data_IF_719759020287
#
_entry.id   IF_719759020287
#
_cell.length_a   1.000
_cell.length_b   1.000
_cell.length_c   1.000
_cell.angle_alpha   90.00
_cell.angle_beta   90.00
_cell.angle_gamma   90.00
#
_symmetry.space_group_name_H-M   'P 1'
#
loop_
_entity.id
_entity.type
_entity.pdbx_description
1 polymer ?
#
# COMPACT_ATOMS: atom_id res chain seq x y z
N UNK A 1 -8.74 5.01 25.72
CA UNK A 1 -7.28 4.55 25.43
C UNK A 1 -7.58 4.99 23.80
N UNK A 2 -8.56 4.26 22.71
CA UNK A 2 -8.27 4.61 20.99
C UNK A 2 -7.73 6.11 21.03
N UNK A 3 -7.90 7.26 21.55
CA UNK A 3 -7.55 8.43 21.26
C UNK A 3 -6.40 8.33 21.78
N UNK A 4 -6.20 8.48 22.64
CA UNK A 4 -4.34 8.52 23.40
C UNK A 4 -3.49 7.80 22.71
N UNK A 5 -3.70 6.31 22.22
CA UNK A 5 -3.02 5.78 21.05
C UNK A 5 -2.62 6.94 19.72
N UNK A 6 -3.77 6.83 19.13
CA UNK A 6 -3.72 7.58 18.48
C UNK A 6 -2.21 9.10 18.01
N UNK A 7 -3.15 9.68 19.48
CA UNK A 7 -2.09 10.97 19.96
C UNK A 7 -0.86 10.51 19.84
N UNK A 8 -0.43 9.15 20.73
CA UNK A 8 1.03 8.90 21.00
C UNK A 8 1.85 8.49 19.35
N UNK A 9 1.11 8.08 18.26
CA UNK A 9 1.60 7.55 17.39
C UNK A 9 1.81 8.90 16.82
N UNK A 10 0.83 10.11 16.83
CA UNK A 10 1.00 10.95 16.19
C UNK A 10 2.54 12.29 16.94
N UNK A 11 2.70 11.91 18.18
CA UNK A 11 3.56 13.05 18.62
C UNK A 11 5.02 11.95 18.44
N UNK A 12 4.43 10.49 18.50
CA UNK A 12 6.15 9.86 17.52
C UNK A 12 6.58 10.61 16.60
N UNK A 13 5.70 10.19 15.44
CA UNK A 13 6.01 10.51 14.43
C UNK A 13 6.61 12.32 14.11
N UNK A 14 5.58 12.97 14.74
CA UNK A 14 6.04 14.79 14.83
C UNK A 14 7.42 14.40 15.84
N UNK A 15 8.52 13.78 16.69
CA UNK A 15 9.62 13.73 16.96
C UNK A 15 10.48 13.35 16.21
N UNK A 16 10.15 12.83 15.41
CA UNK A 16 11.41 12.34 14.47
C UNK A 16 11.77 13.25 13.80
N UNK A 17 11.04 14.48 13.34
CA UNK A 17 11.12 15.63 12.56
C UNK A 17 11.54 17.21 13.84
N UNK A 18 10.89 17.36 14.99
CA UNK A 18 11.20 18.05 15.67
C UNK A 18 11.67 17.66 17.06
N UNK A 19 12.19 18.35 17.87
CA UNK A 19 12.80 18.09 19.35
C UNK A 19 11.65 17.97 20.50
N UNK A 20 10.38 18.67 20.53
CA UNK A 20 9.94 18.72 21.20
C UNK A 20 7.93 18.68 20.70
N UNK A 21 6.97 17.88 21.29
CA UNK A 21 5.61 17.95 20.53
C UNK A 21 4.57 18.28 21.32
N UNK A 22 3.56 18.37 21.47
CA UNK A 22 2.67 19.03 22.39
C UNK A 22 1.20 17.69 22.30
N UNK A 23 1.37 17.03 23.41
CA UNK A 23 0.17 16.25 23.48
C UNK A 23 -1.01 17.06 24.14
N UNK A 24 -2.23 17.20 23.58
CA UNK A 24 -3.32 17.89 23.56
C UNK A 24 -4.74 17.56 23.21
N UNK A 25 -5.29 16.38 24.25
CA UNK A 25 -6.48 15.68 24.33
C UNK A 25 -7.61 16.15 25.24
N UNK A 26 -8.49 17.21 24.67
CA UNK A 26 -9.23 17.62 25.48
C UNK A 26 -10.60 17.05 25.80
N UNK A 27 -11.52 17.00 27.20
CA UNK A 27 -12.64 15.89 27.15
C UNK A 27 -11.86 14.24 26.83
N UNK A 28 -10.34 14.12 27.16
CA UNK A 28 -10.60 12.92 27.51
C UNK A 28 -11.03 11.72 28.57
N UNK A 29 -11.29 12.27 29.41
CA UNK A 29 -12.28 11.43 30.48
C UNK A 29 -13.18 12.84 31.54
N UNK A 30 -13.93 12.01 32.27
CA UNK A 30 -14.62 13.25 33.22
C UNK A 30 -14.89 12.32 34.44
N UNK A 31 -14.78 12.63 35.80
CA UNK A 31 -14.54 12.77 37.05
C UNK A 31 -15.82 13.77 37.42
N UNK A 32 -16.15 13.13 38.78
CA UNK A 32 -17.12 14.14 39.93
C UNK A 32 -16.95 15.70 39.87
N UNK A 33 -15.66 16.09 39.37
CA UNK A 33 -15.65 17.53 39.72
C UNK A 33 -15.86 18.01 37.95
N UNK A 34 -15.75 16.98 36.87
CA UNK A 34 -16.19 17.84 35.46
C UNK A 34 -15.30 17.27 34.55
N UNK A 35 -15.35 17.78 33.43
CA UNK A 35 -14.37 17.31 31.94
C UNK A 35 -12.74 17.65 32.00
N UNK A 36 -12.14 16.18 32.32
CA UNK A 36 -10.54 16.28 32.26
C UNK A 36 -10.27 16.34 30.99
N UNK A 37 -9.10 16.94 30.75
CA UNK A 37 -7.94 17.22 29.51
C UNK A 37 -6.65 17.02 29.92
N UNK A 38 -6.26 16.70 28.94
CA UNK A 38 -4.65 15.89 29.27
C UNK A 38 -3.95 16.84 28.04
N UNK A 39 -2.86 17.73 28.73
CA UNK A 39 -2.05 18.71 28.05
C UNK A 39 -0.55 18.37 28.52
N UNK A 40 0.23 17.50 27.84
CA UNK A 40 1.30 17.18 28.57
C UNK A 40 2.60 17.80 27.26
N UNK A 41 3.92 17.70 27.63
CA UNK A 41 4.70 18.24 26.77
C UNK A 41 5.77 17.04 26.48
N UNK A 42 5.75 15.87 25.30
CA UNK A 42 7.14 15.38 24.90
C UNK A 42 8.38 15.83 24.40
N UNK A 43 9.29 15.62 25.17
CA UNK A 43 10.57 15.73 24.12
C UNK A 43 11.65 14.67 23.55
N UNK A 44 12.00 14.95 22.39
CA UNK A 44 12.61 13.88 21.51
C UNK A 44 13.57 13.11 22.77
N UNK A 45 14.31 13.57 23.64
CA UNK A 45 14.79 13.00 24.43
C UNK A 45 14.47 11.66 25.32
N UNK A 46 13.13 12.51 25.43
CA UNK A 46 12.35 11.13 26.73
C UNK A 46 11.49 10.09 26.31
N UNK A 47 11.53 10.37 24.84
CA UNK A 47 10.74 9.31 23.85
C UNK A 47 11.53 8.55 23.91
N UNK A 48 12.88 8.72 23.34
CA UNK A 48 14.07 8.20 23.20
C UNK A 48 14.55 7.03 24.26
N UNK A 49 14.48 7.64 25.17
CA UNK A 49 14.42 6.54 26.33
C UNK A 49 13.58 5.47 26.84
N UNK A 50 12.17 6.38 26.67
CA UNK A 50 10.72 5.70 26.84
C UNK A 50 11.18 4.17 25.84
N UNK A 51 11.84 3.95 25.07
CA UNK A 51 11.94 3.25 23.76
C UNK A 51 13.38 2.95 23.42
N UNK A 52 14.03 2.87 24.08
CA UNK A 52 15.19 2.73 24.43
C UNK A 52 16.42 1.09 24.14
N UNK A 53 15.12 0.40 25.43
CA UNK A 53 15.28 -0.93 25.18
C UNK A 53 14.86 -1.58 23.53
N UNK A 54 13.55 -0.90 22.92
CA UNK A 54 13.31 -1.63 21.91
C UNK A 54 14.29 -1.33 21.26
N UNK A 55 14.91 -0.07 20.67
CA UNK A 55 16.06 0.43 19.41
C UNK A 55 17.01 -0.81 20.17
N UNK A 56 17.44 -0.59 21.26
CA UNK A 56 18.72 -1.40 21.38
C UNK A 56 18.76 -3.06 20.76
N UNK A 57 17.45 -3.66 21.20
CA UNK A 57 17.36 -4.65 20.35
C UNK A 57 17.97 -5.19 18.85
N UNK A 58 17.89 -3.71 17.97
CA UNK A 58 18.15 -4.16 16.80
C UNK A 58 19.87 -4.51 16.50
N UNK A 59 20.65 -3.92 17.77
CA UNK A 59 21.81 -4.42 17.81
C UNK A 59 22.05 -5.60 17.03
N UNK A 60 21.59 -6.72 18.56
CA UNK A 60 21.88 -8.19 17.67
C UNK A 60 21.41 -8.76 16.86
N UNK A 61 20.14 -8.32 15.80
CA UNK A 61 19.43 -9.18 14.44
C UNK A 61 20.85 -8.71 13.14
N UNK A 62 21.14 -7.56 13.91
CA UNK A 62 22.24 -6.84 12.33
C UNK A 62 23.57 -7.38 12.82
N UNK A 63 24.36 -7.37 13.89
CA UNK A 63 25.18 -8.55 14.33
C UNK A 63 24.97 -9.93 13.73
N UNK A 64 24.14 -10.29 13.87
CA UNK A 64 24.00 -12.17 13.80
C UNK A 64 23.94 -12.12 12.14
N UNK A 65 23.22 -11.34 11.69
CA UNK A 65 22.99 -11.20 10.01
C UNK A 65 24.89 -10.97 8.90
N UNK A 66 25.15 -10.28 9.63
CA UNK A 66 26.77 -10.16 9.50
C UNK A 66 27.61 -11.22 9.80
N UNK A 67 27.47 -11.42 10.98
CA UNK A 67 28.47 -13.07 11.37
C UNK A 67 28.03 -14.68 10.47
N UNK A 68 26.41 -14.44 10.39
CA UNK A 68 25.64 -15.36 9.34
C UNK A 68 26.18 -15.45 7.73
N UNK A 69 26.35 -14.26 7.50
CA UNK A 69 27.04 -14.01 5.86
C UNK A 69 28.59 -13.80 5.81
N UNK A 70 28.95 -14.41 6.89
CA UNK A 70 30.77 -14.28 7.30
C UNK A 70 31.48 -12.69 6.72
N UNK A 71 30.60 -11.69 7.08
CA UNK A 71 30.71 -10.47 6.24
C UNK A 71 31.48 -9.37 7.47
N UNK A 72 32.11 -8.47 7.18
CA UNK A 72 32.53 -7.64 8.19
C UNK A 72 31.69 -6.00 7.95
N UNK A 73 31.49 -5.46 9.06
CA UNK A 73 30.87 -4.39 8.13
C UNK A 73 31.54 -3.17 6.99
N UNK A 74 32.50 -3.30 7.61
CA UNK A 74 33.25 -2.79 6.05
C UNK A 74 33.21 -3.30 4.88
N UNK A 75 32.31 -4.54 4.52
CA UNK A 75 32.16 -4.92 3.53
C UNK A 75 30.66 -4.54 2.85
N UNK A 76 30.30 -3.78 3.67
CA UNK A 76 28.74 -3.42 3.31
C UNK A 76 28.97 -2.16 2.20
N UNK A 77 28.89 -2.51 0.87
CA UNK A 77 28.38 -1.36 -0.14
C UNK A 77 27.09 0.05 0.12
N UNK A 78 26.05 -0.27 0.46
CA UNK A 78 25.27 -0.01 0.70
C UNK A 78 23.89 -0.65 1.78
N UNK A 79 23.74 0.50 2.23
CA UNK A 79 22.55 0.80 3.60
C UNK A 79 21.41 0.96 3.22
N UNK A 80 20.13 0.14 3.19
CA UNK A 80 18.91 0.55 2.44
C UNK A 80 18.18 0.22 3.77
N UNK A 81 17.12 1.62 4.08
CA UNK A 81 16.11 1.86 5.38
C UNK A 81 14.62 1.73 5.22
N UNK A 82 14.38 0.41 5.22
CA UNK A 82 12.44 0.44 4.75
C UNK A 82 12.03 0.50 5.60
N UNK A 83 10.78 0.70 5.77
CA UNK A 83 9.90 0.91 6.58
C UNK A 83 9.41 2.63 7.27
N UNK A 84 8.58 2.62 7.72
CA UNK A 84 8.17 4.51 8.19
C UNK A 84 9.14 4.57 9.89
N UNK A 85 9.08 3.25 10.71
CA UNK A 85 10.05 3.40 12.18
C UNK A 85 11.66 3.74 11.36
N UNK A 86 12.15 3.72 10.54
CA UNK A 86 13.19 3.51 10.57
C UNK A 86 13.19 5.45 10.03
N UNK A 87 12.45 5.98 10.25
CA UNK A 87 12.54 7.70 10.00
C UNK A 87 13.10 8.45 11.51
N UNK A 88 12.93 7.19 12.39
CA UNK A 88 13.10 7.66 13.48
C UNK A 88 15.06 8.29 13.98
N UNK A 89 15.46 9.57 14.66
CA UNK A 89 16.66 9.28 14.62
C UNK A 89 17.50 8.48 15.08
N UNK A 90 17.06 8.08 16.33
CA UNK A 90 17.76 7.06 16.74
C UNK A 90 18.23 5.70 16.15
N UNK A 91 17.31 5.51 15.23
CA UNK A 91 16.91 4.27 14.65
C UNK A 91 18.36 4.09 13.43
N UNK A 92 18.33 5.49 13.00
CA UNK A 92 19.54 5.82 11.96
C UNK A 92 20.91 5.66 12.68
N UNK A 93 20.77 6.54 13.88
CA UNK A 93 21.90 6.46 14.88
C UNK A 93 23.13 5.08 14.92
N UNK A 94 21.60 4.08 15.48
CA UNK A 94 22.01 2.97 16.07
C UNK A 94 22.84 2.65 14.66
N UNK A 95 21.90 2.13 13.81
CA UNK A 95 22.37 1.66 11.86
C UNK A 95 23.85 1.93 11.75
N UNK A 96 24.29 3.33 11.99
CA UNK A 96 25.52 4.37 11.48
C UNK A 96 26.47 3.73 12.24
N UNK A 97 26.11 3.54 13.80
CA UNK A 97 26.83 3.25 14.86
C UNK A 97 27.64 1.43 14.20
N UNK A 98 26.53 1.03 13.64
CA UNK A 98 27.14 -0.55 13.23
C UNK A 98 28.25 -0.73 12.13
N UNK A 99 27.69 -0.15 11.37
CA UNK A 99 27.81 -0.26 9.52
C UNK A 99 28.94 1.00 9.27
N UNK A 100 28.82 1.80 9.81
CA UNK A 100 29.85 2.83 9.73
C UNK A 100 29.40 3.73 8.47
N UNK A 101 28.02 3.39 7.96
CA UNK A 101 27.88 3.86 6.41
C UNK A 101 26.77 4.65 6.61
N UNK A 102 26.67 5.88 6.17
CA UNK A 102 25.32 6.70 5.76
C UNK A 102 24.23 5.66 4.66
N UNK A 103 22.64 5.76 5.20
CA UNK A 103 21.92 5.27 4.75
C UNK A 103 21.76 5.46 3.67
N UNK A 104 21.33 5.23 2.62
CA UNK A 104 20.72 5.62 0.81
C UNK A 104 19.07 5.78 1.29
N UNK A 105 19.23 7.15 0.34
CA UNK A 105 17.82 8.15 0.82
C UNK A 105 17.99 8.06 -1.07
N UNK A 106 17.51 7.54 -1.77
CA UNK A 106 17.45 6.78 -3.52
C UNK A 106 16.14 6.49 -3.23
N UNK A 107 16.04 5.25 -2.20
CA UNK A 107 14.67 4.21 -2.17
C UNK A 107 13.40 4.68 -1.12
N UNK A 108 12.53 4.96 -1.72
CA UNK A 108 11.47 5.09 -0.78
C UNK A 108 10.84 4.01 0.06
N UNK A 109 10.80 4.58 1.49
CA UNK A 109 11.13 3.35 2.51
C UNK A 109 9.69 2.59 2.69
N UNK A 110 8.55 3.53 2.00
CA UNK A 110 6.79 3.26 2.22
C UNK A 110 6.31 2.30 1.10
N UNK A 111 7.07 2.71 -0.63
CA UNK A 111 6.60 2.18 -1.43
C UNK A 111 7.69 0.59 -1.83
N UNK A 112 8.89 0.92 -1.45
CA UNK A 112 10.26 -0.13 -2.22
C UNK A 112 9.50 -1.20 -2.05
N UNK A 113 8.90 -2.21 -0.88
CA UNK A 113 8.42 -3.70 -0.83
C UNK A 113 7.50 -4.00 -1.39
N UNK A 114 6.31 -2.61 -2.08
CA UNK A 114 5.50 -3.10 -2.96
C UNK A 114 6.16 -2.95 -4.04
N UNK A 115 6.87 -1.97 -4.66
CA UNK A 115 7.45 -1.89 -6.07
C UNK A 115 8.44 -3.18 -6.60
N UNK A 116 8.87 -3.97 -5.34
CA UNK A 116 9.71 -5.31 -5.38
C UNK A 116 8.77 -6.71 -5.89
N UNK A 117 7.77 -6.27 -4.49
CA UNK A 117 6.77 -7.53 -5.17
C UNK A 117 6.47 -7.69 -6.51
N UNK A 118 5.33 -6.44 -7.25
CA UNK A 118 5.15 -6.22 -8.42
C UNK A 118 6.51 -6.47 -9.97
N UNK A 119 7.44 -6.74 -9.63
CA UNK A 119 8.49 -6.74 -10.10
C UNK A 119 8.84 -8.41 -10.17
N UNK A 120 8.77 -9.00 -8.76
CA UNK A 120 8.29 -10.50 -8.69
C UNK A 120 7.29 -11.02 -9.49
N UNK A 121 6.07 -10.14 -9.30
CA UNK A 121 5.03 -10.98 -10.60
C UNK A 121 5.39 -10.46 -11.56
N UNK A 122 5.98 -9.73 -12.25
CA UNK A 122 6.59 -9.66 -13.56
C UNK A 122 7.30 -10.37 -14.38
N UNK A 123 8.33 -10.84 -12.88
CA UNK A 123 9.77 -11.92 -13.87
C UNK A 123 8.45 -13.02 -13.31
N UNK A 124 7.52 -14.04 -12.32
CA UNK A 124 6.67 -14.72 -12.86
C UNK A 124 5.65 -14.89 -14.01
N UNK A 125 4.97 -13.87 -14.50
CA UNK A 125 4.63 -13.58 -15.61
C UNK A 125 5.55 -14.19 -16.73
N UNK A 126 6.81 -13.61 -16.54
CA UNK A 126 7.81 -13.93 -17.88
C UNK A 126 8.02 -12.09 -18.72
N UNK A 127 7.46 -11.35 -18.44
CA UNK A 127 7.48 -10.14 -18.47
C UNK A 127 8.85 -8.74 -18.04
N UNK A 128 9.40 -9.55 -16.52
CA UNK A 128 10.84 -8.99 -16.76
C UNK A 128 11.87 -10.76 -16.59
N UNK A 129 12.68 -10.22 -17.96
CA UNK A 129 13.75 -11.06 -17.95
C UNK A 129 15.14 -10.50 -17.34
N UNK A 130 16.14 -11.81 -17.49
CA UNK A 130 17.41 -11.39 -16.96
C UNK A 130 17.96 -11.28 -15.46
N UNK A 131 16.44 -11.46 -14.64
CA UNK A 131 16.86 -11.19 -12.70
C UNK A 131 16.84 -13.02 -12.38
N UNK A 132 17.83 -12.92 -11.43
CA UNK A 132 17.47 -14.55 -10.90
C UNK A 132 17.87 -14.28 -9.91
N UNK A 133 16.59 -14.42 -8.67
CA UNK A 133 16.52 -14.27 -7.33
C UNK A 133 16.67 -15.65 -6.81
N UNK A 134 17.66 -15.51 -5.26
CA UNK A 134 18.03 -16.37 -4.92
C UNK A 134 17.98 -16.16 -3.00
N UNK A 135 16.57 -16.84 -2.74
CA UNK A 135 16.60 -16.22 -1.38
C UNK A 135 16.81 -17.85 -0.36
N UNK A 136 16.66 -17.43 1.04
CA UNK A 136 17.06 -18.26 1.63
C UNK A 136 15.71 -18.80 2.74
N UNK A 137 15.88 -19.55 3.42
CA UNK A 137 14.99 -19.98 4.86
C UNK A 137 15.86 -19.27 5.87
N UNK A 138 14.38 -18.32 6.74
CA UNK A 138 15.39 -17.70 8.05
C UNK A 138 15.75 -18.40 9.31
N UNK A 139 15.19 -19.23 9.37
CA UNK A 139 14.93 -20.51 10.56
C UNK A 139 15.57 -22.16 9.73
N UNK A 140 15.97 -22.71 10.82
CA UNK A 140 16.35 -23.78 10.68
C UNK A 140 15.14 -24.56 11.01
N UNK A 141 15.21 -26.05 9.98
CA UNK A 141 14.14 -26.55 9.87
C UNK A 141 14.52 -27.92 10.18
N UNK A 142 13.87 -28.85 11.13
CA UNK A 142 13.75 -30.26 11.81
C UNK A 142 12.82 -30.74 12.30
N UNK A 143 13.38 -31.86 13.29
CA UNK A 143 12.49 -32.49 13.60
C UNK A 143 12.40 -32.87 14.98
N UNK A 144 11.86 -33.41 15.60
CA UNK A 144 12.06 -33.89 17.21
C UNK A 144 12.57 -34.75 17.69
N UNK A 145 13.28 -35.57 17.82
CA UNK A 145 13.61 -36.74 17.71
C UNK A 145 13.25 -37.05 19.92
N UNK A 146 13.51 -38.60 19.62
CA UNK A 146 13.43 -39.21 21.29
C UNK A 146 14.44 -38.94 21.53
N UNK A 147 13.70 -38.43 23.08
CA UNK A 147 14.79 -37.64 24.00
C UNK A 147 14.45 -36.02 23.95
N UNK A 148 13.40 -36.00 22.61
CA UNK A 148 13.21 -33.78 23.18
C UNK A 148 14.08 -32.82 22.54
N UNK A 149 15.06 -33.55 21.92
CA UNK A 149 16.19 -32.67 20.98
C UNK A 149 15.82 -32.26 19.31
N UNK A 150 16.28 -31.48 19.26
CA UNK A 150 15.87 -30.96 17.79
C UNK A 150 17.22 -31.50 16.97
N UNK A 151 16.39 -32.61 15.96
CA UNK A 151 17.50 -32.57 14.68
C UNK A 151 17.29 -31.71 13.89
N UNK A 152 18.35 -30.68 13.39
CA UNK A 152 17.70 -29.79 12.14
C UNK A 152 18.55 -30.82 10.64
N UNK A 153 17.71 -30.19 9.78
CA UNK A 153 17.64 -31.40 8.55
C UNK A 153 17.83 -30.05 7.46
N UNK A 154 17.43 -28.52 7.76
CA UNK A 154 17.73 -27.71 6.83
C UNK A 154 18.20 -27.05 7.97
N UNK A 155 19.45 -26.39 7.55
CA UNK A 155 19.88 -25.42 8.74
C UNK A 155 19.34 -23.81 7.93
N UNK A 156 19.34 -22.85 8.82
CA UNK A 156 19.04 -21.49 8.77
C UNK A 156 20.38 -21.04 7.83
N UNK A 157 19.47 -19.87 6.96
CA UNK A 157 20.02 -19.04 5.82
C UNK A 157 20.48 -20.39 4.75
N UNK A 158 20.24 -21.84 4.58
CA UNK A 158 19.96 -22.10 3.16
C UNK A 158 19.01 -22.19 1.91
N UNK A 159 19.58 -22.38 1.17
CA UNK A 159 18.75 -21.09 -0.44
C UNK A 159 17.95 -21.97 -0.52
N UNK A 160 16.51 -21.37 -0.46
CA UNK A 160 15.76 -21.77 -1.42
C UNK A 160 15.27 -21.68 -3.04
N UNK A 161 14.81 -22.96 -3.54
CA UNK A 161 14.66 -23.97 -2.92
C UNK A 161 15.24 -24.81 -2.86
N UNK A 162 15.31 -26.14 -1.95
CA UNK A 162 15.63 -27.17 -1.57
C UNK A 162 15.38 -28.08 -0.74
N UNK A 163 15.95 -29.22 -1.10
CA UNK A 163 15.28 -30.47 -0.76
C UNK A 163 16.59 -31.38 0.01
N UNK A 164 16.14 -31.75 1.87
CA UNK A 164 16.83 -32.48 2.12
C UNK A 164 16.06 -34.00 2.85
N UNK A 165 16.77 -34.82 2.89
CA UNK A 165 15.87 -36.26 3.21
C UNK A 165 17.14 -36.63 4.49
N UNK A 166 16.18 -37.29 5.66
CA UNK A 166 17.32 -37.67 6.55
C UNK A 166 16.79 -39.32 7.07
N UNK A 167 17.44 -40.56 7.58
CA UNK A 167 16.97 -41.76 7.68
C UNK A 167 16.75 -41.75 8.91
N UNK A 168 15.17 -42.05 9.69
CA UNK A 168 14.84 -42.24 11.12
C UNK A 168 14.23 -43.85 11.18
N UNK A 169 14.59 -43.83 12.29
CA UNK A 169 13.99 -45.63 12.66
C UNK A 169 12.90 -45.28 14.12
N UNK A 170 11.84 -46.32 14.34
CA UNK A 170 11.49 -46.79 15.40
C UNK A 170 11.87 -46.80 16.99
N UNK A 171 11.76 -46.39 17.74
CA UNK A 171 12.01 -45.94 19.28
C UNK A 171 11.82 -46.79 19.98
N UNK A 172 10.51 -48.20 19.58
CA UNK A 172 10.18 -48.73 20.36
C UNK A 172 10.32 -50.10 19.53
N UNK A 173 10.12 -51.16 20.21
CA UNK A 173 10.35 -52.95 20.06
C UNK A 173 8.68 -53.14 18.80
N UNK A 174 8.34 -53.42 18.03
CA UNK A 174 7.24 -53.84 17.33
C UNK A 174 6.28 -52.48 17.65
N UNK A 175 6.77 -51.14 17.26
CA UNK A 175 6.37 -49.62 17.22
C UNK A 175 5.78 -49.92 15.53
N UNK A 176 4.54 -49.61 15.48
CA UNK A 176 3.57 -49.91 14.01
C UNK A 176 3.19 -48.75 13.60
N UNK A 177 3.28 -47.30 14.57
CA UNK A 177 3.10 -46.21 14.03
C UNK A 177 4.10 -44.88 14.34
N UNK A 178 4.82 -44.31 13.59
CA UNK A 178 5.96 -43.50 14.09
C UNK A 178 5.18 -41.75 13.89
N UNK A 179 5.27 -40.95 14.82
CA UNK A 179 5.18 -39.59 14.76
C UNK A 179 5.76 -38.72 14.77
N UNK A 180 5.76 -37.88 13.34
CA UNK A 180 7.46 -36.86 13.10
C UNK A 180 6.07 -35.59 13.55
N UNK A 181 7.47 -35.07 14.50
CA UNK A 181 6.92 -33.63 14.71
C UNK A 181 8.32 -32.82 14.20
N UNK A 182 7.53 -31.48 13.22
CA UNK A 182 8.18 -30.67 12.61
C UNK A 182 8.08 -29.39 12.99
N UNK A 183 9.16 -28.89 13.87
CA UNK A 183 9.82 -27.61 14.40
C UNK A 183 10.65 -26.97 13.65
N UNK A 184 10.62 -25.48 14.18
CA UNK A 184 11.50 -24.61 13.61
C UNK A 184 11.79 -23.92 14.76
N UNK A 185 12.95 -23.35 14.38
CA UNK A 185 13.95 -22.83 15.14
C UNK A 185 15.53 -23.40 15.31
N UNK A 186 15.87 -22.61 16.72
CA UNK A 186 17.48 -22.82 16.66
C UNK A 186 18.01 -23.33 17.77
N UNK A 187 16.97 -23.39 19.05
CA UNK A 187 17.11 -24.28 20.12
C UNK A 187 17.30 -25.99 19.72
N UNK A 188 18.36 -25.88 20.69
CA UNK A 188 18.79 -27.62 21.15
C UNK A 188 17.33 -28.72 21.31
N UNK A 189 16.78 -28.34 22.32
CA UNK A 189 15.03 -29.02 22.72
C UNK A 189 14.33 -28.22 21.73
N UNK A 190 13.37 -29.63 21.65
CA UNK A 190 12.37 -29.20 20.57
C UNK A 190 11.25 -28.42 21.18
N UNK A 191 11.20 -28.83 22.59
CA UNK A 191 10.02 -28.07 23.21
C UNK A 191 10.08 -26.16 23.22
N UNK A 192 11.44 -25.95 22.85
CA UNK A 192 11.76 -24.68 23.01
C UNK A 192 11.26 -23.53 21.37
N UNK A 193 10.81 -24.50 20.49
CA UNK A 193 10.93 -24.28 18.57
C UNK A 193 9.54 -24.47 18.75
N UNK A 194 9.08 -23.41 17.65
CA UNK A 194 8.24 -23.48 16.49
C UNK A 194 7.56 -24.94 16.14
N UNK A 195 6.66 -25.52 17.08
CA UNK A 195 6.01 -26.11 16.50
C UNK A 195 5.15 -26.01 14.98
N UNK A 196 5.65 -26.79 13.95
CA UNK A 196 4.33 -26.40 12.73
C UNK A 196 3.59 -27.61 12.23
N UNK A 197 3.82 -28.87 13.12
CA UNK A 197 2.98 -29.32 12.95
C UNK A 197 3.20 -30.81 13.42
N UNK A 198 2.15 -32.52 13.04
CA UNK A 198 2.62 -33.53 13.30
C UNK A 198 1.66 -34.26 12.77
N UNK A 199 2.13 -35.34 12.53
CA UNK A 199 1.35 -36.46 11.44
C UNK A 199 2.17 -37.46 11.73
N UNK A 200 0.55 -38.79 11.70
CA UNK A 200 1.43 -40.11 12.28
C UNK A 200 1.86 -40.75 10.65
N UNK A 201 2.53 -41.23 10.66
CA UNK A 201 3.06 -42.45 9.66
C UNK A 201 2.68 -43.87 10.41
N UNK A 202 1.15 -44.29 9.84
CA UNK A 202 0.88 -45.96 10.13
C UNK A 202 1.39 -47.04 9.33
N UNK A 203 1.22 -48.35 9.74
CA UNK A 203 1.55 -49.69 9.58
C UNK A 203 2.94 -50.03 8.81
N UNK A 204 3.50 -49.37 10.23
CA UNK A 204 4.77 -50.11 9.83
C UNK A 204 4.51 -51.29 10.83
N UNK A 205 5.93 -52.01 9.87
CA UNK A 205 5.98 -53.91 10.41
C UNK A 205 6.17 -53.78 11.85
N UNK A 206 5.70 -54.76 12.25
CA UNK A 206 6.07 -55.21 14.06
C UNK A 206 7.76 -55.30 13.33
N UNK A 207 8.57 -54.49 13.96
CA UNK A 207 10.17 -55.36 14.28
C UNK A 207 10.83 -54.27 15.41
N UNK A 208 11.69 -54.88 15.98
CA UNK A 208 12.87 -54.95 16.28
C UNK A 208 13.08 -53.19 16.74
N UNK A 209 13.15 -51.90 17.46
CA UNK A 209 13.81 -50.61 17.38
C UNK A 209 14.78 -50.78 16.62
N UNK A 210 15.25 -50.12 15.85
CA UNK A 210 16.32 -49.41 15.30
C UNK A 210 16.09 -50.07 13.48
N UNK A 211 15.28 -51.09 13.75
CA UNK A 211 15.25 -51.88 11.92
C UNK A 211 14.22 -51.26 11.19
N UNK A 212 13.27 -50.67 11.38
CA UNK A 212 12.83 -50.00 10.21
C UNK A 212 13.13 -48.67 9.47
N UNK A 213 13.13 -48.21 8.31
CA UNK A 213 14.18 -47.08 7.81
C UNK A 213 12.83 -46.08 7.39
N UNK A 214 12.75 -45.39 7.77
CA UNK A 214 11.68 -44.14 7.93
C UNK A 214 12.17 -43.09 6.95
N UNK A 215 12.58 -42.57 6.04
CA UNK A 215 12.66 -41.66 5.27
C UNK A 215 11.84 -40.47 5.29
N UNK A 216 12.41 -38.80 5.83
CA UNK A 216 11.76 -38.21 6.07
C UNK A 216 12.56 -37.21 5.31
N UNK A 217 11.44 -36.07 4.38
CA UNK A 217 12.45 -35.52 2.97
C UNK A 217 11.43 -33.89 3.69
N UNK A 218 12.41 -33.03 3.35
CA UNK A 218 11.80 -31.89 3.65
C UNK A 218 11.83 -31.08 2.36
N UNK A 219 10.78 -30.65 1.52
CA UNK A 219 11.01 -30.05 0.61
C UNK A 219 10.54 -28.45 0.80
N UNK A 220 11.88 -28.01 0.30
CA UNK A 220 11.03 -26.03 0.43
C UNK A 220 10.82 -25.25 -1.20
N UNK A 221 9.67 -25.11 -0.85
CA UNK A 221 9.79 -24.74 -2.91
C UNK A 221 10.16 -23.33 -2.52
N UNK A 222 9.77 -22.34 -3.92
CA UNK A 222 10.80 -20.87 -4.00
C UNK A 222 9.28 -20.11 -3.32
N UNK A 223 8.35 -20.37 -3.42
CA UNK A 223 7.50 -19.13 -2.02
C UNK A 223 7.75 -19.77 -0.52
N UNK A 224 8.85 -20.54 -0.35
CA UNK A 224 8.67 -20.56 1.51
C UNK A 224 7.81 -21.98 2.04
N UNK A 225 7.14 -22.29 0.81
CA UNK A 225 6.06 -23.53 1.52
C UNK A 225 6.93 -24.71 1.60
N UNK A 226 6.52 -25.44 2.80
CA UNK A 226 7.48 -26.37 3.55
C UNK A 226 6.62 -27.61 3.23
N UNK A 227 6.95 -28.89 2.13
CA UNK A 227 6.44 -30.11 2.42
C UNK A 227 7.16 -30.85 3.16
N UNK A 228 6.42 -31.41 3.78
CA UNK A 228 6.83 -32.69 4.60
C UNK A 228 6.69 -33.98 4.33
N UNK A 229 7.42 -34.87 4.02
CA UNK A 229 7.16 -36.38 3.50
C UNK A 229 7.47 -37.30 4.23
N UNK A 230 7.18 -38.35 4.90
CA UNK A 230 7.88 -39.69 5.73
C UNK A 230 7.45 -40.82 4.47
N UNK A 231 8.30 -41.36 4.06
CA UNK A 231 8.01 -43.04 3.47
C UNK A 231 9.33 -44.34 4.24
N UNK A 232 8.61 -44.98 4.30
CA UNK A 232 9.17 -46.08 4.91
C UNK A 232 9.64 -46.93 3.71
N UNK A 233 10.65 -46.95 3.77
CA UNK A 233 11.35 -47.99 2.70
C UNK A 233 11.11 -49.30 2.56
N UNK A 234 10.84 -49.50 3.25
CA UNK A 234 10.51 -51.14 3.36
C UNK A 234 9.14 -51.67 2.76
N UNK A 235 8.23 -51.07 3.17
CA UNK A 235 6.84 -50.72 2.58
C UNK A 235 6.33 -50.18 1.41
N UNK A 236 7.01 -48.71 1.25
CA UNK A 236 6.78 -48.06 0.52
C UNK A 236 5.37 -47.31 0.62
N UNK A 237 4.72 -47.22 1.96
CA UNK A 237 3.99 -45.95 2.58
C UNK A 237 4.35 -45.21 2.32
N UNK A 238 3.67 -43.80 2.28
CA UNK A 238 4.35 -42.66 2.60
C UNK A 238 3.00 -42.01 3.44
N UNK A 239 3.08 -40.84 4.21
CA UNK A 239 2.14 -39.68 4.60
C UNK A 239 2.88 -38.51 4.59
N UNK A 240 2.07 -37.72 3.81
CA UNK A 240 3.03 -36.00 4.32
C UNK A 240 2.25 -34.80 4.48
N UNK A 241 2.98 -33.90 4.78
CA UNK A 241 1.96 -32.56 5.48
C UNK A 241 2.76 -31.73 4.47
N UNK A 242 1.72 -30.28 4.11
CA UNK A 242 2.05 -29.49 3.69
C UNK A 242 1.84 -28.22 4.99
N UNK A 243 2.70 -27.58 5.35
CA UNK A 243 2.80 -26.64 5.80
C UNK A 243 3.14 -25.32 5.50
N UNK A 244 2.01 -24.55 4.83
CA UNK A 244 1.79 -22.92 5.10
C UNK A 244 2.54 -22.12 6.03
N UNK A 245 3.45 -21.49 5.51
CA UNK A 245 4.03 -20.43 6.17
C UNK A 245 3.15 -19.26 7.11
N UNK A 246 2.65 -19.36 7.95
CA UNK A 246 1.82 -18.16 8.50
C UNK A 246 0.28 -18.27 7.95
N UNK A 247 -0.06 -19.24 7.27
CA UNK A 247 -2.36 -19.35 7.30
C UNK A 247 -2.42 -19.98 8.24
N UNK A 248 -2.83 -19.99 9.54
CA UNK A 248 -3.82 -20.74 10.23
C UNK A 248 -5.17 -20.87 9.60
N UNK A 249 -5.74 -20.99 8.52
CA UNK A 249 -6.89 -21.34 7.56
C UNK A 249 -6.73 -21.82 6.70
N UNK A 250 -7.36 -23.11 7.34
CA UNK A 250 -7.61 -23.79 6.47
C UNK A 250 -8.33 -23.95 4.71
N UNK A 251 -8.54 -24.58 3.81
CA UNK A 251 -9.07 -23.98 2.32
C UNK A 251 -10.22 -23.77 2.82
N UNK A 252 -10.95 -24.87 3.74
CA UNK A 252 -12.56 -24.88 4.19
C UNK A 252 -12.59 -23.82 4.40
N UNK A 253 -11.90 -22.77 5.63
CA UNK A 253 -12.09 -21.36 5.55
C UNK A 253 -11.81 -20.23 5.10
N UNK A 254 -10.82 -21.03 3.59
CA UNK A 254 -10.27 -19.77 2.86
C UNK A 254 -11.77 -19.81 2.07
N UNK A 255 -11.90 -21.23 1.48
CA UNK A 255 -13.44 -21.37 0.64
C UNK A 255 -14.27 -20.47 1.66
N UNK A 256 -14.79 -20.44 2.93
CA UNK A 256 -15.75 -19.88 3.46
C UNK A 256 -16.07 -18.29 3.36
N UNK A 257 -14.42 -17.78 3.70
CA UNK A 257 -14.17 -16.35 3.66
C UNK A 257 -14.25 -15.65 2.07
N UNK A 258 -13.76 -16.43 1.36
CA UNK A 258 -14.61 -15.76 0.26
C UNK A 258 -15.79 -16.10 -0.28
N UNK A 259 -16.60 -16.78 0.25
CA UNK A 259 -17.83 -16.97 0.06
C UNK A 259 -18.52 -16.16 0.47
N UNK A 260 -18.50 -15.62 2.05
CA UNK A 260 -17.91 -14.57 2.74
C UNK A 260 -18.07 -13.30 2.25
N UNK A 261 -16.73 -13.04 1.44
CA UNK A 261 -16.40 -11.84 0.65
C UNK A 261 -17.32 -11.53 -0.72
N UNK A 262 -17.75 -12.51 -1.18
CA UNK A 262 -18.68 -12.38 -2.72
C UNK A 262 -20.10 -11.79 -1.73
N UNK A 263 -20.51 -12.59 -1.02
CA UNK A 263 -21.95 -12.45 -0.26
C UNK A 263 -22.28 -10.67 -0.01
N UNK A 264 -20.74 -10.52 0.50
CA UNK A 264 -20.26 -9.14 0.97
C UNK A 264 -20.28 -7.77 0.03
N UNK A 265 -19.45 -8.42 -1.12
CA UNK A 265 -19.26 -7.50 -1.91
C UNK A 265 -20.82 -7.32 -3.07
N UNK A 266 -21.98 -8.13 -2.98
CA UNK A 266 -23.41 -7.58 -3.06
C UNK A 266 -23.93 -6.52 -2.27
N UNK A 267 -23.72 -6.58 -0.94
CA UNK A 267 -24.56 -6.19 0.18
C UNK A 267 -23.82 -4.74 -0.17
N UNK A 268 -21.74 -4.39 -0.49
CA UNK A 268 -21.33 -3.31 -0.28
C UNK A 268 -21.69 -2.49 -1.49
N UNK A 269 -21.69 -3.36 -2.38
CA UNK A 269 -21.93 -2.79 -4.10
C UNK A 269 -23.62 -1.72 -3.57
N UNK A 270 -24.89 -2.54 -3.42
CA UNK A 270 -25.55 -1.97 -2.55
C UNK A 270 -25.58 -0.86 -1.85
N UNK A 271 -24.84 -0.46 -1.07
CA UNK A 271 -24.51 0.47 -0.09
C UNK A 271 -24.14 1.61 -0.74
N UNK A 272 -22.97 1.20 -1.68
CA UNK A 272 -22.26 2.53 -2.51
C UNK A 272 -23.36 3.04 -2.78
N UNK A 273 -24.14 2.16 -3.77
CA UNK A 273 -24.97 2.63 -4.94
C UNK A 273 -26.40 3.60 -4.34
N UNK A 274 -26.85 3.31 -2.61
CA UNK A 274 -27.35 4.25 -1.80
C UNK A 274 -26.72 5.32 -1.33
N UNK A 275 -25.44 5.47 -1.44
CA UNK A 275 -24.78 6.33 -0.83
C UNK A 275 -24.77 7.28 -2.34
N UNK A 276 -24.22 6.97 -3.37
CA UNK A 276 -24.21 7.37 -4.63
C UNK A 276 -25.46 8.19 -4.92
N UNK A 277 -26.44 7.11 -4.83
CA UNK A 277 -27.67 8.04 -4.43
C UNK A 277 -27.86 9.15 -3.74
N UNK A 278 -27.66 8.97 -2.77
CA UNK A 278 -27.89 10.42 -1.79
C UNK A 278 -26.97 11.56 -2.17
N UNK A 279 -25.58 11.33 -2.71
CA UNK A 279 -24.50 12.33 -2.89
C UNK A 279 -25.26 13.11 -4.09
N UNK A 280 -25.77 12.32 -5.08
CA UNK A 280 -26.47 12.51 -6.43
C UNK A 280 -27.54 13.92 -6.04
N UNK A 281 -28.31 13.16 -5.19
CA UNK A 281 -29.75 14.07 -4.74
C UNK A 281 -29.41 15.45 -3.93
N UNK A 282 -28.55 15.26 -3.07
CA UNK A 282 -27.99 16.33 -2.38
C UNK A 282 -26.98 17.45 -2.99
N UNK A 283 -26.17 16.72 -4.56
CA UNK A 283 -25.39 17.54 -5.48
C UNK A 283 -26.41 18.06 -6.50
N UNK A 284 -27.99 17.81 -6.79
CA UNK A 284 -28.99 18.02 -7.54
C UNK A 284 -29.53 19.54 -6.45
N UNK A 285 -29.91 19.13 -5.43
CA UNK A 285 -30.57 20.23 -4.72
C UNK A 285 -29.61 21.44 -4.55
N UNK A 286 -27.94 21.28 -4.33
CA UNK A 286 -27.30 22.51 -4.22
C UNK A 286 -27.18 23.21 -5.77
N UNK A 287 -27.33 22.27 -6.82
CA UNK A 287 -26.70 23.18 -7.96
C UNK A 287 -28.10 23.38 -8.37
N UNK A 288 -29.22 23.07 -8.02
CA UNK A 288 -30.54 24.18 -8.22
C UNK A 288 -30.96 25.00 -7.50
N UNK A 289 -30.57 24.98 -6.24
CA UNK A 289 -29.96 26.27 -5.48
C UNK A 289 -29.35 27.35 -5.92
N UNK A 290 -28.18 26.83 -6.98
CA UNK A 290 -26.58 27.81 -7.39
C UNK A 290 -27.74 28.79 -8.34
N UNK A 291 -28.40 27.49 -9.40
CA UNK A 291 -28.99 27.86 -10.36
C UNK A 291 -30.06 28.86 -10.09
N UNK A 292 -31.13 29.01 -9.06
CA UNK A 292 -31.78 29.76 -8.47
C UNK A 292 -31.32 30.97 -8.52
N UNK A 293 -30.45 31.26 -7.42
CA UNK A 293 -29.50 32.44 -7.32
C UNK A 293 -28.72 33.10 -8.13
N UNK A 294 -28.22 32.60 -9.42
CA UNK A 294 -27.61 33.32 -10.60
C UNK A 294 -28.73 33.81 -11.29
N UNK A 295 -29.89 33.21 -11.73
CA UNK A 295 -30.98 33.96 -12.56
C UNK A 295 -31.84 35.06 -11.19
N UNK A 296 -32.10 34.75 -10.00
CA UNK A 296 -32.35 36.21 -9.32
C UNK A 296 -31.14 37.13 -9.08
N UNK A 297 -30.24 36.99 -9.58
CA UNK A 297 -29.31 38.01 -9.40
C UNK A 297 -29.17 38.94 -10.76
N UNK A 298 -29.32 37.92 -11.98
CA UNK A 298 -29.03 38.11 -13.33
C UNK A 298 -30.57 39.31 -13.69
N UNK A 299 -31.54 38.34 -13.20
CA UNK A 299 -32.98 39.27 -13.88
C UNK A 299 -34.08 39.00 -12.63
N UNK A 300 -33.36 39.23 -11.47
CA UNK A 300 -34.42 39.67 -10.66
C UNK A 300 -35.66 38.88 -9.99
N UNK A 301 -36.19 38.89 -8.89
CA UNK A 301 -36.91 38.02 -8.55
C UNK A 301 -38.53 38.04 -8.79
N UNK A 302 -38.70 38.52 -9.54
CA UNK A 302 -39.77 38.76 -10.34
C UNK A 302 -39.66 37.58 -11.29
N UNK A 303 -38.73 37.24 -12.03
CA UNK A 303 -38.40 36.49 -13.12
C UNK A 303 -38.65 34.37 -12.60
N UNK A 304 -39.76 34.04 -13.97
CA UNK A 304 -40.28 32.66 -13.49
C UNK A 304 -40.79 32.54 -12.11
N UNK A 305 -41.38 33.34 -11.68
CA UNK A 305 -41.71 33.05 -10.24
C UNK A 305 -42.17 31.59 -9.94
N UNK A 306 -43.24 30.98 -10.61
CA UNK A 306 -44.21 30.31 -10.73
C UNK A 306 -42.91 29.11 -10.86
N UNK A 307 -41.77 28.90 -11.59
CA UNK A 307 -40.66 27.69 -11.90
C UNK A 307 -40.50 27.85 -10.87
N UNK A 308 -39.55 29.20 -10.06
CA UNK A 308 -38.71 29.00 -9.21
C UNK A 308 -39.44 28.90 -7.68
N UNK A 309 -40.86 28.70 -7.53
CA UNK A 309 -41.03 28.08 -6.07
C UNK A 309 -41.73 26.68 -6.34
N UNK A 310 -41.78 26.12 -7.51
CA UNK A 310 -41.68 24.77 -7.49
C UNK A 310 -40.41 24.01 -7.18
N UNK A 311 -39.74 24.99 -7.90
CA UNK A 311 -38.04 24.19 -7.75
C UNK A 311 -37.62 24.85 -5.85
N UNK A 312 -37.64 25.52 -5.57
CA UNK A 312 -38.32 25.25 -4.24
C UNK A 312 -38.53 25.03 -2.96
N UNK A 313 -39.67 24.19 -3.50
CA UNK A 313 -40.37 22.75 -3.47
C UNK A 313 -39.78 21.52 -3.29
N UNK A 314 -39.50 21.53 -4.53
CA UNK A 314 -38.74 20.21 -5.17
C UNK A 314 -37.51 20.12 -4.24
N UNK A 315 -36.52 21.42 -3.90
CA UNK A 315 -35.74 20.78 -3.05
C UNK A 315 -35.82 20.66 -1.64
N UNK A 316 -37.03 21.28 -1.27
CA UNK A 316 -37.02 21.06 0.69
C UNK A 316 -37.85 19.58 0.64
N UNK A 317 -38.96 19.10 -0.72
CA UNK A 317 -39.24 17.89 -0.56
C UNK A 317 -38.11 16.87 -1.01
N UNK A 318 -36.89 16.88 -1.06
CA UNK A 318 -35.87 16.31 -1.83
C UNK A 318 -34.66 16.36 -1.09
N UNK A 319 -34.93 17.13 0.19
CA UNK A 319 -34.10 16.95 1.82
C UNK A 319 -34.52 15.89 2.64
N UNK A 320 -36.01 16.44 2.95
CA UNK A 320 -36.80 15.63 3.82
C UNK A 320 -36.88 14.29 3.30
N UNK A 321 -36.91 13.94 1.96
CA UNK A 321 -36.69 12.66 1.64
C UNK A 321 -35.11 11.60 1.89
N UNK A 322 -34.23 12.61 1.85
CA UNK A 322 -32.92 11.76 1.86
C UNK A 322 -32.96 11.93 4.01
N UNK A 323 -33.43 13.10 4.46
CA UNK A 323 -33.59 12.74 6.06
C UNK A 323 -34.03 11.74 6.33
N UNK A 324 -35.49 11.19 5.67
CA UNK A 324 -36.22 10.09 5.88
C UNK A 324 -35.53 8.59 5.52
N UNK A 325 -34.38 8.97 4.71
CA UNK A 325 -34.16 7.59 4.07
C UNK A 325 -34.73 7.02 3.16
N UNK A 326 -35.70 7.86 2.58
CA UNK A 326 -36.42 7.09 1.47
C UNK A 326 -36.54 7.03 0.42
N UNK A 327 -35.39 5.97 -0.40
CA UNK A 327 -35.10 6.03 -1.59
C UNK A 327 -36.05 6.39 -2.57
N UNK A 328 -37.28 5.67 -2.57
CA UNK A 328 -38.38 5.82 -3.78
C UNK A 328 -38.70 7.08 -3.93
N UNK A 329 -39.11 8.20 -2.75
CA UNK A 329 -39.12 9.52 -2.84
C UNK A 329 -37.66 10.38 -3.33
N UNK A 330 -36.54 9.98 -3.28
CA UNK A 330 -35.54 10.45 -3.74
C UNK A 330 -35.00 10.55 -4.95
N UNK A 331 -35.61 9.09 -5.80
CA UNK A 331 -35.55 8.53 -7.02
C UNK A 331 -37.04 9.98 -7.55
N UNK A 332 -37.33 10.11 -7.14
CA UNK A 332 -38.75 10.76 -7.49
C UNK A 332 -38.52 12.30 -7.72
N UNK A 333 -38.58 12.76 -6.65
CA UNK A 333 -38.45 14.17 -6.64
C UNK A 333 -37.36 14.29 -6.97
N UNK A 334 -36.21 13.86 -7.06
CA UNK A 334 -34.84 14.16 -8.09
C UNK A 334 -35.13 14.31 -9.22
N UNK A 335 -36.12 13.19 -9.87
CA UNK A 335 -36.48 13.34 -11.37
C UNK A 335 -37.03 14.79 -11.56
N UNK A 336 -38.41 14.93 -10.52
CA UNK A 336 -39.08 16.20 -10.52
C UNK A 336 -38.33 17.40 -10.77
N UNK A 337 -37.47 17.31 -10.34
CA UNK A 337 -36.41 18.80 -9.64
C UNK A 337 -35.70 18.49 -11.25
N UNK A 338 -35.16 17.68 -11.71
CA UNK A 338 -34.57 17.97 -12.79
C UNK A 338 -35.15 18.55 -13.44
N UNK A 339 -36.51 17.92 -14.38
CA UNK A 339 -37.27 17.99 -15.49
C UNK A 339 -37.70 19.55 -14.81
N UNK A 340 -37.61 20.22 -13.60
CA UNK A 340 -37.93 21.67 -13.26
C UNK A 340 -37.24 22.66 -13.26
N UNK A 341 -35.84 22.32 -13.33
CA UNK A 341 -34.61 22.75 -13.98
C UNK A 341 -34.39 22.78 -14.90
N UNK A 342 -34.39 21.77 -16.40
CA UNK A 342 -34.46 21.50 -17.21
C UNK A 342 -35.45 23.17 -17.98
N UNK A 343 -37.15 22.94 -17.85
CA UNK A 343 -37.66 24.19 -17.42
C UNK A 343 -37.59 25.08 -17.11
N UNK A 344 -36.64 25.43 -16.41
CA UNK A 344 -36.15 27.05 -16.07
C UNK A 344 -35.14 27.60 -17.11
N UNK A 345 -34.66 26.86 -17.08
CA UNK A 345 -32.78 26.89 -18.12
C UNK A 345 -33.77 27.04 -19.63
N UNK A 346 -34.90 26.54 -19.95
CA UNK A 346 -35.34 26.72 -21.47
C UNK A 346 -36.18 28.19 -21.28
N UNK A 347 -36.42 28.52 -20.22
CA UNK A 347 -37.24 30.03 -19.84
C UNK A 347 -36.36 31.06 -20.13
N UNK A 348 -35.21 30.77 -19.21
CA UNK A 348 -33.77 31.47 -19.15
C UNK A 348 -33.42 31.85 -20.99
N UNK A 349 -33.41 30.58 -21.33
CA UNK A 349 -32.57 30.58 -22.78
C UNK A 349 -33.66 31.40 -23.82
N UNK A 350 -35.01 31.33 -23.74
CA UNK A 350 -35.83 31.65 -24.36
C UNK A 350 -35.87 33.12 -24.37
N UNK A 351 -36.04 33.81 -22.90
CA UNK A 351 -35.74 35.09 -22.84
C UNK A 351 -34.27 35.65 -23.07
N UNK A 352 -33.13 35.34 -22.89
CA UNK A 352 -32.13 35.59 -23.64
C UNK A 352 -32.38 35.75 -24.95
N UNK A 353 -33.07 35.08 -26.14
CA UNK A 353 -33.15 35.54 -27.38
C UNK A 353 -34.03 36.53 -27.48
N UNK A 354 -34.91 36.85 -26.82
CA UNK A 354 -35.89 38.15 -26.95
C UNK A 354 -34.98 39.35 -26.58
N UNK A 355 -33.84 39.12 -25.72
CA UNK A 355 -33.23 40.55 -24.90
C UNK A 355 -32.29 41.00 -26.37
N UNK A 356 -31.77 39.87 -27.42
CA UNK A 356 -31.11 40.15 -28.22
C UNK A 356 -31.97 41.19 -29.63
N UNK A 357 -33.29 40.41 -29.29
CA UNK A 357 -33.75 41.72 -30.67
C UNK A 357 -34.54 42.82 -30.18
N UNK A 358 -34.44 42.91 -28.64
CA UNK A 358 -34.70 44.33 -28.00
C UNK A 358 -33.45 45.43 -27.74
N UNK A 359 -32.45 44.82 -28.01
CA UNK A 359 -30.92 45.70 -28.08
C UNK A 359 -30.75 46.20 -29.62
N UNK A 360 -31.33 45.48 -30.65
CA UNK A 360 -30.80 45.48 -31.79
C UNK A 360 -32.18 46.67 -32.24
N UNK A 361 -32.95 46.20 -31.39
CA UNK A 361 -34.68 47.65 -31.90
C UNK A 361 -34.24 48.87 -31.57
N UNK A 362 -33.79 49.04 -29.86
CA UNK A 362 -33.12 50.28 -29.39
C UNK A 362 -32.04 50.54 -30.24
N UNK A 363 -31.01 50.59 -30.46
CA UNK A 363 -30.10 50.58 -31.59
C UNK A 363 -30.24 51.22 -32.45
N UNK A 364 -31.52 50.72 -33.61
CA UNK A 364 -31.98 50.80 -34.45
C UNK A 364 -32.77 51.99 -34.54
N UNK A 365 -33.55 52.64 -33.16
CA UNK A 365 -34.59 53.56 -32.75
C UNK A 365 -34.05 54.65 -32.66
N UNK A 366 -32.37 54.29 -31.51
CA UNK A 366 -31.99 55.49 -31.59
C UNK A 366 -31.22 56.32 -32.45
N UNK A 367 -30.96 55.66 -33.68
CA UNK A 367 -30.58 56.47 -35.02
C UNK A 367 -31.61 56.75 -36.23
N UNK A 368 -33.07 56.02 -36.01
CA UNK A 368 -33.86 56.55 -36.47
C UNK A 368 -34.94 57.94 -36.07
N UNK A 369 -34.82 57.70 -34.82
CA UNK A 369 -35.39 59.39 -34.33
C UNK A 369 -34.92 60.19 -33.86
N UNK A 370 -33.55 60.65 -34.77
CA UNK A 370 -33.03 61.86 -34.96
C UNK A 370 -32.98 62.91 -34.15
N UNK A 371 -32.71 62.35 -32.67
CA UNK A 371 -32.18 64.04 -31.56
C UNK A 371 -31.07 64.43 -31.59
N UNK A 372 -31.49 65.55 -32.30
CA UNK A 372 -30.09 66.05 -32.43
C UNK A 372 -29.67 67.18 -30.97
N UNK A 373 -28.89 66.74 -30.25
CA UNK A 373 -27.69 67.29 -30.21
C UNK A 373 -27.66 68.89 -28.92
N UNK A 374 -27.91 69.01 -27.69
CA UNK A 374 -27.47 70.12 -26.81
C UNK A 374 -25.88 69.57 -26.06
N UNK A 375 -24.89 70.24 -26.64
CA UNK A 375 -23.53 70.74 -25.78
C UNK A 375 -23.74 71.42 -24.85
N UNK A 376 -23.16 71.75 -23.81
CA UNK A 376 -21.85 71.52 -22.85
C UNK A 376 -22.43 72.64 -21.60
N UNK A 377 -20.98 72.16 -20.85
CA UNK A 377 -19.72 71.46 -20.63
C UNK A 377 -19.21 71.40 -18.47
N UNK A 378 -18.17 70.57 -18.70
CA UNK A 378 -17.27 70.74 -17.80
C UNK A 378 -17.74 70.17 -16.45
N UNK A 379 -16.86 69.12 -15.83
CA UNK A 379 -15.62 68.94 -14.79
C UNK A 379 -14.70 68.12 -15.51
N UNK A 380 -13.30 67.94 -14.69
CA UNK A 380 -12.39 67.00 -14.75
C UNK A 380 -12.61 65.66 -14.19
N UNK A 381 -11.48 64.67 -14.55
CA UNK A 381 -10.13 64.46 -14.17
C UNK A 381 -10.09 63.29 -14.68
N UNK A 382 -8.33 62.93 -15.51
CA UNK A 382 -7.63 61.94 -15.60
C UNK A 382 -7.94 60.56 -15.56
N UNK A 383 -7.42 59.60 -16.53
CA UNK A 383 -6.56 59.44 -17.77
C UNK A 383 -6.38 58.00 -18.42
N UNK A 384 -5.86 58.50 -20.00
CA UNK A 384 -5.56 57.48 -20.37
C UNK A 384 -3.76 57.43 -20.93
N UNK A 385 -3.04 56.32 -21.29
CA UNK A 385 -3.47 55.37 -22.30
C UNK A 385 -2.55 53.66 -22.49
N UNK A 386 -3.46 53.75 -23.56
CA UNK A 386 -2.62 52.12 -24.67
C UNK A 386 -2.85 50.71 -24.15
N UNK A 387 -2.99 50.04 -25.17
CA UNK A 387 -3.67 50.16 -26.58
C UNK A 387 -3.94 48.78 -27.06
N UNK A 388 -4.73 48.94 -28.04
CA UNK A 388 -5.48 47.63 -29.13
C UNK A 388 -4.78 47.73 -29.96
N UNK A 389 -4.94 45.90 -30.72
CA UNK A 389 -5.40 45.45 -32.02
C UNK A 389 -5.02 44.16 -32.25
N UNK A 390 -6.28 43.33 -32.22
CA UNK A 390 -7.13 43.14 -33.53
C UNK A 390 -6.48 41.79 -34.39
N UNK A 391 -6.77 40.61 -34.60
CA UNK A 391 -7.46 40.14 -35.42
C UNK A 391 -7.70 38.41 -35.78
N UNK A 392 -8.94 38.93 -36.27
CA UNK A 392 -9.93 37.03 -36.01
C UNK A 392 -9.58 36.86 -37.67
N UNK A 393 -10.87 35.39 -37.99
CA UNK A 393 -11.04 34.09 -36.83
C UNK A 393 -10.85 32.78 -38.16
N UNK A 394 -11.44 31.66 -37.62
CA UNK A 394 -11.97 30.99 -38.29
C UNK A 394 -10.95 29.33 -38.55
N UNK A 395 -11.54 28.15 -39.13
CA UNK A 395 -12.63 27.09 -38.18
C UNK A 395 -12.06 25.60 -37.70
N UNK A 396 -12.53 24.98 -37.12
CA UNK A 396 -12.78 23.73 -36.60
C UNK A 396 -12.57 22.50 -36.49
N UNK A 397 -12.95 21.79 -35.69
CA UNK A 397 -13.07 20.16 -35.72
C UNK A 397 -12.28 18.85 -35.60
N UNK A 398 -12.90 18.03 -35.09
CA UNK A 398 -11.98 17.32 -34.00
C UNK A 398 -11.19 16.32 -34.65
N UNK A 399 -10.20 15.75 -33.79
CA UNK A 399 -9.50 14.25 -34.11
C UNK A 399 -9.90 13.10 -33.34
N UNK A 400 -11.29 12.07 -34.31
CA UNK A 400 -11.26 10.55 -33.74
C UNK A 400 -10.09 9.63 -34.09
N UNK A 401 -10.29 8.67 -33.26
CA UNK A 401 -9.43 7.46 -33.30
C UNK A 401 -8.74 7.00 -34.68
N UNK A 402 -7.56 6.14 -34.31
CA UNK A 402 -6.82 5.05 -34.82
C UNK A 402 -5.85 4.94 -36.16
N UNK A 403 -4.92 4.27 -35.24
CA UNK A 403 -4.28 2.94 -36.07
C UNK A 403 -3.19 3.31 -37.07
N UNK A 404 -2.13 2.53 -37.34
CA UNK A 404 -1.05 2.04 -37.81
C UNK A 404 -0.13 2.73 -38.60
N UNK A 405 1.22 1.87 -38.20
CA UNK A 405 2.35 1.54 -39.03
C UNK A 405 2.34 2.58 -40.33
N UNK A 406 3.60 2.39 -40.47
CA UNK A 406 4.79 2.42 -41.76
C UNK A 406 6.09 1.95 -41.38
N UNK A 407 6.09 0.86 -41.98
CA UNK A 407 7.74 -0.08 -41.90
C UNK A 407 8.43 0.51 -42.92
N UNK A 408 9.95 0.23 -42.84
CA UNK A 408 10.76 0.22 -43.81
C UNK A 408 11.33 1.22 -44.44
N UNK A 409 12.87 0.73 -44.30
CA UNK A 409 13.84 0.80 -45.07
C UNK A 409 14.81 2.09 -45.61
N UNK A 410 16.64 1.66 -45.34
CA UNK A 410 17.12 1.82 -45.95
C UNK A 410 19.18 0.86 -45.58
N UNK A 411 19.17 -0.26 -45.87
CA UNK A 411 20.50 -0.58 -46.18
C UNK A 411 21.51 0.17 -46.53
N UNK A 412 22.43 0.08 -46.63
CA UNK A 412 23.61 -1.45 -46.14
C UNK A 412 24.81 -0.99 -46.01
N UNK A 413 25.77 -1.56 -45.54
CA UNK A 413 26.95 -1.51 -46.20
C UNK A 413 28.59 -1.41 -45.27
N UNK A 414 28.82 -2.80 -44.55
CA UNK A 414 30.44 -3.08 -44.93
C UNK A 414 31.06 -3.04 -43.53
N UNK A 415 31.11 -4.49 -42.93
CA UNK A 415 32.35 -5.67 -43.00
C UNK A 415 33.99 -4.28 -42.10
N UNK A 416 34.49 -4.55 -41.30
CA UNK A 416 35.87 -5.26 -41.22
C UNK A 416 36.31 -5.35 -39.92
N UNK A 417 36.50 -6.80 -39.46
CA UNK A 417 37.80 -7.23 -38.79
C UNK A 417 38.52 -7.84 -39.53
N UNK A 418 39.57 -8.25 -38.92
CA UNK A 418 40.34 -8.57 -38.03
C UNK A 418 41.87 -8.31 -37.93
N UNK A 419 42.48 -8.38 -36.19
CA UNK A 419 43.14 -8.93 -36.21
C UNK A 419 44.07 -9.06 -34.95
N UNK A 420 44.79 -9.81 -33.76
CA UNK A 420 45.32 -10.70 -32.64
C UNK A 420 46.77 -9.35 -32.21
N UNK A 421 46.81 -9.26 -31.12
CA UNK A 421 47.86 -9.17 -30.47
C UNK A 421 47.68 -9.81 -28.45
N UNK A 422 49.09 -10.76 -28.42
CA UNK A 422 49.34 -11.13 -27.65
C UNK A 422 50.16 -10.49 -26.00
N UNK A 423 49.16 -10.56 -24.94
CA UNK A 423 50.38 -10.81 -23.56
C UNK A 423 51.35 -9.97 -23.16
N UNK A 424 51.87 -9.75 -22.03
CA UNK A 424 51.66 -10.48 -20.75
C UNK A 424 51.71 -9.74 -19.50
N UNK A 425 51.30 -10.60 -18.89
CA UNK A 425 50.85 -10.84 -17.31
C UNK A 425 51.90 -10.26 -16.10
N UNK A 426 51.64 -10.05 -14.91
CA UNK A 426 52.02 -10.28 -13.76
C UNK A 426 52.16 -9.20 -12.39
N UNK A 427 52.45 -8.86 -11.53
CA UNK A 427 52.13 -10.12 -10.85
C UNK A 427 51.22 -10.15 -9.25
N UNK A 428 50.67 -10.94 -8.79
CA UNK A 428 50.01 -10.88 -7.37
C UNK A 428 51.14 -11.15 -6.19
N UNK A 429 50.68 -10.82 -5.41
CA UNK A 429 51.90 -10.74 -4.07
C UNK A 429 50.43 -10.75 -2.70
N UNK A 430 51.26 -10.65 -1.51
CA UNK A 430 50.13 -11.98 -0.51
C UNK A 430 49.52 -11.73 0.30
N UNK A 431 48.81 -12.50 0.81
CA UNK A 431 47.97 -12.31 2.65
C UNK A 431 48.60 -12.30 3.22
N UNK A 432 48.17 -11.23 4.11
CA UNK A 432 49.02 -11.47 5.81
C UNK A 432 47.54 -11.75 6.38
N UNK A 433 47.84 -12.80 7.51
CA UNK A 433 46.90 -13.32 8.57
C UNK A 433 46.83 -11.89 9.41
N UNK A 434 45.56 -11.23 9.43
CA UNK A 434 45.28 -10.57 10.93
C UNK A 434 44.05 -11.03 11.53
N UNK A 435 43.91 -12.03 12.35
CA UNK A 435 43.67 -12.51 13.37
C UNK A 435 43.25 -10.95 14.14
N UNK A 436 41.54 -10.55 14.16
CA UNK A 436 41.23 -9.48 14.60
C UNK A 436 40.08 -10.13 15.63
N UNK A 437 40.43 -10.46 16.98
CA UNK A 437 40.13 -10.78 18.20
C UNK A 437 39.21 -9.55 18.55
N UNK A 438 37.51 -10.39 18.86
CA UNK A 438 36.32 -9.75 19.33
C UNK A 438 36.34 -10.74 20.76
N UNK A 439 37.09 -9.93 21.64
CA UNK A 439 36.86 -9.99 22.69
C UNK A 439 35.90 -9.44 23.55
N UNK A 440 35.02 -10.30 24.29
CA UNK A 440 33.77 -9.96 24.65
C UNK A 440 33.84 -9.30 25.68
N UNK A 441 33.86 -7.93 26.54
CA UNK A 441 33.98 -7.04 27.37
C UNK A 441 33.03 -5.96 27.28
N UNK A 442 31.74 -5.99 27.40
CA UNK A 442 31.14 -4.35 28.46
C UNK A 442 30.11 -4.87 28.53
N UNK A 443 29.99 -5.78 30.47
CA UNK A 443 29.35 -5.19 31.02
C UNK A 443 29.22 -4.01 31.76
N UNK A 444 28.42 -2.49 31.42
CA UNK A 444 28.28 -1.71 32.48
C UNK A 444 26.54 -1.50 32.27
N UNK A 445 26.06 -2.07 33.53
CA UNK A 445 24.98 -1.24 34.33
C UNK A 445 23.51 -0.77 32.98
#
# INVERSE_FOLDING_TARGET
>A
LQRLIEASEKAKIELSGVGVTEINLPFIDANEDGPLHLETRLTRGQFEGLCSDLVQRLRRPVKQALADANLSPSRIDEVVLVGGSTRIPLVQQIVRSLIDKEPNQNVNPDEVVAVGAAIQAGILAGDVRDVLLLDVTPLSLGLETIGGVMKKLIPRNTTIPVRRSDIFSTAENNQTVVEVHIIQGERELGRDNKSLGRFKLTGVPPAPRGIPQIQVAFDIDANGMLLVTALDKTTGREQSITVQGASTLSQQEVNQMIRDAEQFAQADKLQREKVEKRNRAEALAYQAERQLREVALDRGMQFAQRSRQRIETLIRELRDSLERKDERGVDQVGSDLQDALYDLSREVAAFAMDDDDDDFFESVKRTFTGDGNKRRPDDFSNAKPYRRSTVDPIPDRPYDDRDRSYDRDRRDDRDRTPDRRISPSRPSRPYQNQSDDWDDDDDWL
#
